data_IF_711747995728
#
_entry.id   IF_711747995728
#
_cell.length_a   1.000
_cell.length_b   1.000
_cell.length_c   1.000
_cell.angle_alpha   90.00
_cell.angle_beta   90.00
_cell.angle_gamma   90.00
#
_symmetry.space_group_name_H-M   'P 1'
#
loop_
_entity.id
_entity.type
_entity.pdbx_description
1 polymer ?
#
# COMPACT_ATOMS: atom_id res chain seq x y z
N UNK A 1 60.56 6.96 17.81
CA UNK A 1 59.82 6.44 16.48
C UNK A 1 59.59 7.68 16.07
N UNK A 2 59.52 8.25 14.60
CA UNK A 2 59.75 9.80 14.14
C UNK A 2 57.85 9.65 13.80
N UNK A 3 57.12 10.56 13.99
CA UNK A 3 55.76 11.02 13.37
C UNK A 3 55.55 11.22 12.01
N UNK A 4 54.96 10.58 11.30
CA UNK A 4 54.65 10.92 9.98
C UNK A 4 53.49 12.19 10.03
N UNK A 5 53.46 13.37 9.30
CA UNK A 5 53.08 14.39 9.00
C UNK A 5 52.47 14.98 7.78
N UNK A 6 51.13 14.57 7.10
CA UNK A 6 51.15 15.51 5.71
C UNK A 6 49.12 15.44 6.49
N UNK A 7 48.89 16.83 6.34
CA UNK A 7 48.96 18.40 5.60
C UNK A 7 49.07 18.59 4.48
N UNK A 8 48.07 18.80 3.38
CA UNK A 8 47.03 19.15 2.57
C UNK A 8 45.94 19.71 2.54
N UNK A 9 44.84 20.00 2.38
CA UNK A 9 45.28 21.70 2.32
C UNK A 9 44.81 22.47 0.66
N UNK A 10 43.85 22.24 0.32
CA UNK A 10 43.25 23.61 -0.75
C UNK A 10 41.80 23.92 -0.47
N UNK A 11 41.07 24.38 0.33
CA UNK A 11 41.16 26.34 0.08
C UNK A 11 40.88 26.73 -1.58
N UNK A 12 39.60 26.91 -1.36
CA UNK A 12 38.72 27.74 -2.55
C UNK A 12 37.40 28.00 -3.18
N UNK A 13 36.90 29.53 -2.84
CA UNK A 13 35.57 30.09 -3.23
C UNK A 13 34.23 29.53 -3.06
N UNK A 14 33.87 30.28 -2.40
CA UNK A 14 33.54 31.43 -1.90
C UNK A 14 32.85 32.41 -2.06
N UNK A 15 32.24 33.03 -0.80
CA UNK A 15 31.42 33.88 -0.17
C UNK A 15 31.01 35.43 -0.34
N UNK A 16 30.28 35.88 -0.78
CA UNK A 16 30.24 37.25 -1.04
C UNK A 16 28.94 37.84 -1.95
N UNK A 17 27.67 38.04 -0.96
CA UNK A 17 26.52 38.96 -1.41
C UNK A 17 26.40 39.72 -2.48
N UNK A 18 25.66 41.10 -2.47
CA UNK A 18 24.14 41.14 -1.94
C UNK A 18 23.17 41.32 -2.98
N UNK A 19 22.06 41.51 -1.98
CA UNK A 19 21.06 41.95 -2.54
C UNK A 19 20.36 43.11 -3.81
N UNK A 20 19.21 43.19 -3.98
CA UNK A 20 18.82 43.98 -4.74
C UNK A 20 18.13 43.93 -5.88
N UNK A 21 16.56 44.35 -5.81
CA UNK A 21 16.01 44.57 -7.33
C UNK A 21 14.54 43.25 -7.63
N UNK A 22 13.49 43.43 -6.94
CA UNK A 22 12.59 44.35 -7.69
C UNK A 22 12.43 45.45 -8.90
N UNK A 23 11.72 45.12 -10.23
CA UNK A 23 12.06 45.50 -11.04
C UNK A 23 11.80 44.25 -12.14
N UNK A 24 10.53 43.62 -12.32
CA UNK A 24 9.88 43.15 -14.08
C UNK A 24 8.50 43.07 -13.87
N UNK A 25 7.62 43.75 -13.45
CA UNK A 25 6.36 44.33 -13.41
C UNK A 25 6.42 44.97 -14.61
N UNK A 26 6.37 44.39 -15.86
CA UNK A 26 6.06 45.54 -17.20
C UNK A 26 5.97 44.68 -18.35
N UNK A 27 4.86 44.84 -18.76
CA UNK A 27 4.10 45.37 -19.83
C UNK A 27 3.98 43.62 -20.87
N UNK A 28 2.97 43.26 -20.99
CA UNK A 28 2.16 42.24 -22.16
C UNK A 28 0.85 42.83 -22.08
N UNK A 29 0.17 43.86 -21.88
CA UNK A 29 -1.34 43.96 -22.13
C UNK A 29 -1.99 44.68 -23.32
N UNK A 30 -0.79 44.71 -24.63
CA UNK A 30 -1.30 45.53 -25.79
C UNK A 30 -1.65 44.45 -26.81
N UNK A 31 -2.66 43.84 -26.77
CA UNK A 31 -3.36 43.55 -28.08
C UNK A 31 -4.77 43.23 -27.74
N UNK A 32 -5.43 44.28 -27.29
CA UNK A 32 -7.20 44.11 -27.03
C UNK A 32 -7.39 44.68 -28.89
N UNK A 33 -7.42 44.14 -29.42
CA UNK A 33 -8.59 44.63 -31.11
C UNK A 33 -9.91 44.55 -30.97
N UNK A 34 -10.98 45.32 -31.16
CA UNK A 34 -12.27 45.17 -30.76
C UNK A 34 -12.89 44.15 -32.08
N UNK A 35 -12.03 43.12 -32.19
CA UNK A 35 -12.87 42.57 -33.24
C UNK A 35 -13.64 41.02 -33.17
N UNK A 36 -13.44 40.57 -32.02
CA UNK A 36 -14.58 39.30 -31.69
C UNK A 36 -15.86 39.56 -30.67
N UNK A 37 -16.63 40.42 -31.14
CA UNK A 37 -18.01 40.31 -30.45
C UNK A 37 -18.79 39.25 -30.81
N UNK A 38 -18.31 38.61 -32.06
CA UNK A 38 -19.74 37.31 -32.66
C UNK A 38 -19.39 35.95 -32.40
N UNK A 39 -18.60 35.76 -31.50
CA UNK A 39 -17.79 34.22 -31.52
C UNK A 39 -18.16 34.00 -29.96
N UNK A 40 -18.62 34.40 -29.27
CA UNK A 40 -18.83 34.30 -27.66
C UNK A 40 -19.99 33.64 -27.28
N UNK A 41 -20.83 33.79 -28.04
CA UNK A 41 -22.33 32.87 -28.05
C UNK A 41 -22.58 31.74 -27.92
N UNK A 42 -21.68 31.32 -29.28
CA UNK A 42 -21.13 29.64 -29.05
C UNK A 42 -20.28 28.82 -28.16
N UNK A 43 -19.15 29.41 -27.56
CA UNK A 43 -18.89 28.67 -26.70
C UNK A 43 -18.97 28.30 -25.62
N UNK A 44 -20.28 29.74 -24.53
CA UNK A 44 -20.65 29.55 -23.66
C UNK A 44 -21.76 28.35 -23.31
N UNK A 45 -22.07 27.88 -24.57
CA UNK A 45 -23.32 26.72 -24.20
C UNK A 45 -22.26 25.16 -24.32
N UNK A 46 -21.13 25.00 -24.85
CA UNK A 46 -20.15 24.25 -24.41
C UNK A 46 -19.35 23.98 -23.27
N UNK A 47 -19.30 25.03 -22.96
CA UNK A 47 -18.54 25.33 -21.34
C UNK A 47 -19.97 25.01 -20.33
N UNK A 48 -21.07 25.25 -20.52
CA UNK A 48 -22.17 24.64 -19.31
C UNK A 48 -22.14 23.10 -19.04
N UNK A 49 -22.19 22.43 -20.25
CA UNK A 49 -22.26 20.84 -20.29
C UNK A 49 -21.00 20.33 -19.21
N UNK A 50 -19.56 20.93 -19.62
CA UNK A 50 -18.85 20.94 -19.01
C UNK A 50 -18.32 20.89 -17.35
N UNK A 51 -19.35 21.92 -16.92
CA UNK A 51 -19.33 21.70 -15.43
C UNK A 51 -20.22 21.05 -14.56
N UNK A 52 -21.02 20.40 -15.11
CA UNK A 52 -21.38 19.03 -14.24
C UNK A 52 -21.11 17.88 -13.86
N UNK A 53 -20.14 17.73 -14.45
CA UNK A 53 -19.28 16.43 -14.55
C UNK A 53 -18.16 16.63 -13.88
N UNK A 54 -17.74 17.72 -12.72
CA UNK A 54 -16.74 17.35 -11.82
C UNK A 54 -16.77 18.41 -10.71
N UNK A 55 -17.47 17.43 -9.53
CA UNK A 55 -17.28 18.04 -8.22
C UNK A 55 -18.58 16.90 -7.52
N UNK A 56 -18.46 16.00 -8.02
CA UNK A 56 -18.97 15.03 -7.16
C UNK A 56 -18.08 13.83 -6.19
N UNK A 57 -17.77 14.43 -5.18
CA UNK A 57 -17.87 14.11 -4.20
C UNK A 57 -16.46 12.69 -4.25
N UNK A 58 -15.67 13.44 -3.74
CA UNK A 58 -14.25 12.66 -3.43
C UNK A 58 -13.99 11.82 -2.39
N UNK A 59 -15.22 11.51 -1.67
CA UNK A 59 -15.03 10.95 -0.17
C UNK A 59 -15.90 9.29 -0.68
N UNK A 60 -16.53 8.92 -1.27
CA UNK A 60 -16.86 7.42 -1.81
C UNK A 60 -15.44 6.52 -2.33
N UNK A 61 -14.20 6.36 -2.55
CA UNK A 61 -13.56 5.87 -3.15
C UNK A 61 -12.27 4.49 -2.63
N UNK A 62 -13.78 4.17 -1.59
CA UNK A 62 -13.77 2.23 -1.50
C UNK A 62 -14.18 1.11 -1.70
N UNK A 63 -15.47 1.57 -2.76
CA UNK A 63 -16.14 0.52 -3.28
C UNK A 63 -16.84 1.20 -4.65
N UNK A 64 -16.00 1.46 -5.57
CA UNK A 64 -16.93 1.90 -6.78
C UNK A 64 -16.18 0.62 -7.64
N UNK A 65 -17.34 -0.30 -7.77
CA UNK A 65 -17.50 -1.03 -8.96
C UNK A 65 -17.66 -0.70 -10.00
N UNK A 66 -16.82 -0.22 -10.89
CA UNK A 66 -17.63 0.42 -12.16
C UNK A 66 -18.76 -0.66 -13.19
N UNK A 67 -20.11 0.02 -13.46
CA UNK A 67 -20.40 -0.77 -14.42
C UNK A 67 -19.83 -0.68 -16.46
N UNK A 68 -18.61 -1.84 -16.36
CA UNK A 68 -18.32 -1.36 -17.71
C UNK A 68 -17.23 -2.85 -17.71
N UNK A 69 -17.62 -3.62 -17.16
CA UNK A 69 -16.63 -5.28 -17.01
C UNK A 69 -17.36 -5.60 -18.40
N UNK A 70 -16.75 -5.19 -19.78
CA UNK A 70 -17.19 -5.74 -20.78
C UNK A 70 -15.85 -6.99 -20.60
N UNK A 71 -16.08 -8.44 -21.11
CA UNK A 71 -15.69 -9.32 -20.66
C UNK A 71 -14.49 -10.11 -21.97
N UNK A 72 -13.60 -9.16 -21.40
CA UNK A 72 -11.97 -8.84 -21.99
C UNK A 72 -11.30 -9.71 -21.14
N UNK A 73 -11.67 -10.92 -21.25
CA UNK A 73 -10.60 -11.84 -21.09
C UNK A 73 -9.79 -11.98 -19.69
N UNK A 74 -10.45 -12.92 -19.27
CA UNK A 74 -9.71 -13.40 -18.28
C UNK A 74 -8.41 -14.10 -17.64
N UNK A 75 -7.44 -13.42 -18.34
CA UNK A 75 -6.12 -13.32 -17.87
C UNK A 75 -5.97 -12.11 -16.62
N UNK A 76 -6.71 -13.05 -15.64
CA UNK A 76 -6.08 -13.20 -14.14
C UNK A 76 -5.30 -13.63 -13.71
N UNK A 77 -3.76 -12.43 -14.36
CA UNK A 77 -2.60 -12.74 -13.82
C UNK A 77 -2.42 -12.69 -12.34
N UNK A 78 -3.14 -13.14 -11.57
CA UNK A 78 -2.39 -13.08 -9.85
C UNK A 78 -0.98 -12.93 -9.95
N UNK A 79 -0.28 -12.31 -9.90
CA UNK A 79 1.05 -12.28 -9.63
C UNK A 79 1.25 -13.32 -8.68
N UNK A 80 1.74 -14.62 -9.14
CA UNK A 80 2.35 -15.25 -7.95
C UNK A 80 3.66 -15.11 -6.88
N UNK A 81 4.08 -14.22 -7.84
CA UNK A 81 5.34 -13.91 -7.11
C UNK A 81 5.18 -12.84 -6.03
N UNK A 82 3.96 -12.31 -6.10
CA UNK A 82 3.39 -11.05 -4.81
C UNK A 82 2.67 -12.12 -3.66
N UNK A 83 1.91 -12.65 -4.36
CA UNK A 83 1.72 -13.73 -3.16
C UNK A 83 2.38 -14.88 -2.14
N UNK A 84 3.73 -15.35 -2.89
CA UNK A 84 4.56 -15.95 -2.34
C UNK A 84 5.53 -14.96 -1.75
N UNK A 85 5.44 -13.99 -1.87
CA UNK A 85 6.59 -12.91 -1.41
C UNK A 85 5.79 -12.79 0.32
N UNK A 86 4.13 -12.62 0.02
CA UNK A 86 3.31 -12.23 1.10
C UNK A 86 3.36 -13.51 2.24
N UNK A 87 3.39 -14.74 1.46
CA UNK A 87 3.38 -15.56 2.40
C UNK A 87 5.07 -16.40 2.63
N UNK A 88 6.09 -15.55 1.68
CA UNK A 88 7.26 -15.78 2.69
C UNK A 88 7.28 -15.17 3.86
N UNK A 89 7.20 -13.52 3.95
CA UNK A 89 7.29 -12.92 5.27
C UNK A 89 6.55 -13.25 6.63
N UNK A 90 4.79 -13.54 5.93
CA UNK A 90 4.05 -14.07 7.29
C UNK A 90 4.78 -15.31 7.67
N UNK A 91 5.06 -16.05 6.83
CA UNK A 91 6.13 -17.42 7.65
C UNK A 91 7.36 -17.14 8.34
N UNK A 92 8.32 -15.81 7.75
CA UNK A 92 9.01 -15.64 8.48
C UNK A 92 8.77 -15.06 10.15
N UNK A 93 7.67 -13.81 9.75
CA UNK A 93 7.32 -13.25 10.73
C UNK A 93 6.79 -14.23 12.13
N UNK A 94 5.79 -15.41 11.87
CA UNK A 94 5.20 -16.09 12.75
C UNK A 94 6.07 -16.85 13.35
N UNK A 95 7.39 -17.27 12.71
CA UNK A 95 8.82 -17.92 13.08
C UNK A 95 9.25 -17.06 14.13
N UNK A 96 9.51 -16.36 13.81
CA UNK A 96 10.31 -15.29 14.90
C UNK A 96 9.96 -15.18 16.03
N UNK A 97 7.98 -14.94 16.19
CA UNK A 97 7.72 -14.48 17.19
C UNK A 97 7.43 -15.89 18.10
N UNK A 98 7.50 -17.32 17.49
CA UNK A 98 7.14 -17.92 17.99
C UNK A 98 8.31 -18.52 18.85
N UNK A 99 9.62 -18.20 18.28
CA UNK A 99 11.03 -18.11 18.17
C UNK A 99 11.48 -17.29 19.91
N UNK A 100 10.96 -16.17 19.67
CA UNK A 100 11.03 -15.12 20.77
C UNK A 100 9.66 -15.57 21.70
N UNK A 101 8.50 -16.18 21.45
CA UNK A 101 7.85 -16.93 22.70
C UNK A 101 8.05 -17.98 23.13
N UNK A 102 8.88 -18.97 22.75
CA UNK A 102 9.85 -20.55 23.05
C UNK A 102 10.99 -19.59 23.70
N UNK A 103 11.84 -18.73 23.57
CA UNK A 103 12.68 -18.13 24.23
C UNK A 103 12.17 -17.84 25.85
N UNK A 104 11.10 -16.94 25.45
CA UNK A 104 10.24 -16.16 26.58
C UNK A 104 10.04 -17.27 27.97
N UNK A 105 9.24 -18.56 27.34
CA UNK A 105 8.89 -19.57 28.13
C UNK A 105 10.18 -20.39 28.58
N UNK A 106 11.10 -20.54 27.80
CA UNK A 106 12.27 -21.25 28.15
C UNK A 106 13.01 -20.40 29.71
N UNK A 107 12.64 -19.12 29.54
CA UNK A 107 13.91 -18.53 30.30
C UNK A 107 12.43 -18.00 31.60
N UNK A 108 11.53 -18.17 31.64
CA UNK A 108 10.68 -18.19 32.38
C UNK A 108 9.84 -19.27 32.91
N UNK A 109 9.19 -19.36 34.31
CA UNK A 109 8.33 -20.19 34.48
C UNK A 109 6.85 -19.67 34.91
N UNK A 110 6.66 -19.04 33.69
CA UNK A 110 5.74 -18.06 33.13
C UNK A 110 3.99 -19.53 32.75
N UNK A 111 3.14 -19.09 33.27
CA UNK A 111 2.17 -20.01 32.89
C UNK A 111 1.78 -20.19 31.52
N UNK A 112 1.23 -21.29 31.09
CA UNK A 112 1.29 -21.43 29.36
C UNK A 112 0.09 -20.35 28.75
N UNK A 113 0.96 -19.49 27.99
CA UNK A 113 0.27 -18.45 27.06
C UNK A 113 -1.54 -18.50 26.90
N UNK A 114 -2.29 -17.83 27.12
CA UNK A 114 -3.57 -17.67 26.76
C UNK A 114 -3.69 -18.17 25.47
N UNK A 115 -4.97 -19.09 24.73
CA UNK A 115 -4.94 -18.69 23.46
C UNK A 115 -5.54 -17.70 23.23
N UNK A 116 -6.47 -16.96 23.31
CA UNK A 116 -6.34 -15.70 23.10
C UNK A 116 -5.01 -14.54 22.34
N UNK A 117 -4.01 -15.05 22.94
CA UNK A 117 -2.98 -14.45 22.63
C UNK A 117 -2.77 -14.87 21.28
N UNK A 118 -2.16 -16.31 21.25
CA UNK A 118 -2.07 -16.93 20.10
C UNK A 118 -3.10 -16.48 19.04
N UNK A 119 -3.99 -16.00 19.05
CA UNK A 119 -4.92 -16.22 18.00
C UNK A 119 -4.57 -14.47 17.27
N UNK A 120 -4.63 -13.34 18.45
CA UNK A 120 -3.86 -12.26 18.43
C UNK A 120 -3.01 -12.18 17.42
N UNK A 121 -1.90 -12.93 18.03
CA UNK A 121 -0.36 -12.78 16.88
C UNK A 121 -0.88 -13.56 15.64
N UNK A 122 -1.43 -14.84 15.47
CA UNK A 122 -2.11 -14.70 13.98
C UNK A 122 -2.52 -13.67 13.52
N UNK A 123 -3.24 -13.29 13.69
CA UNK A 123 -4.11 -11.85 12.93
C UNK A 123 -3.33 -10.59 12.57
N UNK A 124 -2.32 -10.61 13.56
CA UNK A 124 -0.74 -9.35 13.14
C UNK A 124 -0.28 -9.90 12.13
N UNK A 125 0.01 -10.86 12.08
CA UNK A 125 0.79 -11.92 11.20
C UNK A 125 0.12 -12.04 9.70
N UNK A 126 -1.17 -12.07 9.84
CA UNK A 126 -1.62 -12.20 8.54
C UNK A 126 -1.98 -10.95 7.84
N UNK A 127 -2.43 -10.07 8.71
CA UNK A 127 -2.52 -8.53 8.46
C UNK A 127 -1.12 -7.80 7.79
N UNK A 128 -0.42 -8.23 8.62
CA UNK A 128 0.97 -7.65 8.11
C UNK A 128 1.77 -8.25 6.51
N UNK A 129 1.53 -9.75 6.82
CA UNK A 129 1.31 -10.56 5.23
C UNK A 129 0.56 -10.35 4.43
N UNK A 130 -0.66 -9.60 4.11
CA UNK A 130 -1.56 -9.19 3.77
C UNK A 130 -0.90 -7.90 3.13
N UNK A 131 -0.81 -6.92 4.36
CA UNK A 131 0.09 -5.63 3.81
C UNK A 131 0.89 -5.85 2.23
N UNK A 132 1.88 -6.45 2.72
CA UNK A 132 3.09 -6.52 2.15
C UNK A 132 2.68 -7.20 0.76
N UNK A 133 1.61 -8.58 0.20
CA UNK A 133 1.34 -9.00 -0.68
C UNK A 133 0.77 -7.63 -1.51
N UNK A 134 -0.06 -7.26 -0.89
CA UNK A 134 -1.11 -6.17 -1.67
C UNK A 134 0.22 -4.96 -1.87
N UNK A 135 1.03 -4.37 -1.41
CA UNK A 135 1.58 -3.40 -1.57
C UNK A 135 2.83 -3.46 -2.95
N UNK A 136 2.95 -5.05 -2.99
CA UNK A 136 3.89 -5.48 -4.00
C UNK A 136 3.07 -6.18 -5.52
N UNK A 137 1.85 -6.24 -5.35
CA UNK A 137 0.78 -6.46 -6.07
C UNK A 137 0.74 -5.35 -6.69
N UNK A 138 0.62 -3.86 -5.98
CA UNK A 138 0.07 -2.65 -6.77
C UNK A 138 -1.71 -2.76 -7.40
N UNK A 139 -2.33 -3.41 -7.34
CA UNK A 139 -3.39 -3.86 -8.07
C UNK A 139 -4.41 -4.66 -7.19
N UNK A 140 -5.42 -4.69 -6.89
CA UNK A 140 -6.18 -5.95 -6.55
C UNK A 140 -6.24 -5.83 -5.01
N UNK A 141 -5.86 -5.15 -4.49
CA UNK A 141 -4.87 -5.96 -2.87
C UNK A 141 -6.06 -7.14 -1.73
N UNK A 142 -7.01 -6.51 -2.47
CA UNK A 142 -8.29 -7.52 -1.64
C UNK A 142 -7.74 -8.85 -1.78
N UNK A 143 -7.95 -9.14 -2.93
CA UNK A 143 -7.41 -10.58 -3.73
C UNK A 143 -6.38 -11.42 -2.99
N UNK A 144 -5.14 -10.72 -3.59
CA UNK A 144 -3.84 -10.75 -2.81
C UNK A 144 -4.05 -11.53 -1.34
N UNK A 145 -5.01 -10.50 -0.29
CA UNK A 145 -4.54 -10.02 0.70
C UNK A 145 -5.04 -11.36 1.44
N UNK A 146 -6.49 -11.54 0.62
CA UNK A 146 -7.64 -12.65 0.80
C UNK A 146 -6.85 -14.02 0.80
N UNK A 147 -6.24 -14.18 -0.32
CA UNK A 147 -5.72 -15.28 -0.51
C UNK A 147 -4.16 -15.87 0.29
N UNK A 148 -3.29 -14.62 0.59
CA UNK A 148 -2.49 -14.80 1.51
C UNK A 148 -3.20 -15.56 3.18
N UNK A 149 -4.02 -14.87 3.06
CA UNK A 149 -4.82 -15.33 4.61
C UNK A 149 -5.37 -16.62 4.72
N UNK A 150 -5.82 -17.03 3.47
CA UNK A 150 -7.17 -18.46 3.27
C UNK A 150 -5.65 -19.37 3.45
N UNK A 151 -4.30 -19.31 2.45
CA UNK A 151 -3.30 -20.23 2.41
C UNK A 151 -2.59 -20.51 3.77
N UNK A 152 -2.42 -19.40 4.31
CA UNK A 152 -1.76 -18.93 6.05
C UNK A 152 -2.53 -19.86 6.76
N UNK A 153 -3.77 -19.74 6.81
CA UNK A 153 -4.96 -20.43 7.87
C UNK A 153 -5.26 -21.71 7.62
N UNK A 154 -5.12 -21.71 6.48
CA UNK A 154 -5.32 -23.89 6.12
C UNK A 154 -3.80 -24.13 6.29
N UNK A 155 -2.42 -23.67 6.32
CA UNK A 155 -1.49 -24.06 6.73
C UNK A 155 -1.18 -24.32 8.20
N UNK A 156 -1.70 -23.13 8.76
CA UNK A 156 -2.13 -23.29 9.95
C UNK A 156 -2.75 -24.75 10.98
N UNK A 157 -4.07 -24.42 10.45
CA UNK A 157 -4.74 -25.51 10.46
C UNK A 157 -4.58 -27.40 10.23
N UNK A 158 -3.92 -27.18 9.32
CA UNK A 158 -3.39 -28.45 8.98
C UNK A 158 -2.10 -28.87 9.80
N UNK A 159 -1.02 -27.96 9.92
CA UNK A 159 -0.22 -28.36 11.14
C UNK A 159 -0.55 -28.67 12.41
N UNK A 160 -1.80 -27.59 13.21
CA UNK A 160 -2.69 -27.64 14.15
C UNK A 160 -3.45 -29.33 14.47
N UNK A 161 -4.17 -29.77 13.54
CA UNK A 161 -4.74 -30.85 13.70
C UNK A 161 -4.39 -31.82 12.60
N UNK A 162 -3.21 -31.75 11.50
CA UNK A 162 -3.05 -33.21 11.17
C UNK A 162 -3.63 -33.47 9.60
N UNK A 163 -4.48 -32.92 9.78
CA UNK A 163 -5.28 -32.88 7.98
C UNK A 163 -6.48 -32.57 8.50
N UNK A 164 -7.80 -33.09 7.67
CA UNK A 164 -8.92 -32.72 7.73
C UNK A 164 -10.14 -33.08 8.94
N UNK A 165 -10.61 -31.82 9.47
CA UNK A 165 -12.18 -31.85 9.04
C UNK A 165 -12.06 -30.06 8.69
N UNK A 166 -11.57 -30.11 7.60
CA UNK A 166 -11.79 -28.07 7.03
C UNK A 166 -13.62 -27.69 7.50
N UNK A 167 -14.25 -28.72 7.48
CA UNK A 167 -15.64 -29.03 7.73
C UNK A 167 -16.15 -28.44 9.46
N UNK A 168 -15.03 -28.92 10.48
CA UNK A 168 -15.16 -27.97 12.00
C UNK A 168 -15.27 -26.75 11.62
N UNK A 169 -17.15 -26.14 12.30
CA UNK A 169 -17.46 -24.93 12.41
C UNK A 169 -16.30 -24.16 12.89
N UNK A 170 -15.57 -24.55 13.75
CA UNK A 170 -14.61 -23.75 14.05
C UNK A 170 -13.75 -23.36 13.21
N UNK A 171 -12.96 -24.10 12.83
CA UNK A 171 -11.77 -24.04 11.92
C UNK A 171 -12.50 -23.20 10.51
N UNK A 172 -13.66 -23.78 10.04
CA UNK A 172 -14.10 -22.59 8.78
C UNK A 172 -14.44 -21.52 9.50
N UNK A 173 -14.64 -20.63 10.37
CA UNK A 173 -14.81 -19.61 10.71
C UNK A 173 -13.69 -18.75 11.04
N UNK A 174 -12.61 -19.84 11.96
CA UNK A 174 -11.28 -18.84 11.78
C UNK A 174 -10.27 -18.67 10.59
N UNK A 175 -10.63 -19.53 9.75
CA UNK A 175 -10.19 -19.26 8.24
C UNK A 175 -10.70 -17.72 7.81
N UNK A 176 -12.46 -17.81 8.10
CA UNK A 176 -12.98 -16.82 7.38
C UNK A 176 -12.27 -15.17 8.05
N UNK A 177 -11.97 -15.19 9.46
CA UNK A 177 -11.35 -14.38 9.89
C UNK A 177 -10.03 -14.06 9.56
N UNK A 178 -9.34 -14.81 9.30
CA UNK A 178 -8.22 -14.50 8.78
C UNK A 178 -8.25 -14.46 7.43
N UNK A 179 -9.31 -14.95 6.64
CA UNK A 179 -9.61 -14.62 5.39
C UNK A 179 -9.31 -13.04 5.08
N UNK A 180 -10.51 -12.45 6.17
CA UNK A 180 -10.76 -11.23 5.64
C UNK A 180 -10.26 -9.87 6.35
N UNK A 181 -9.16 -10.29 7.25
CA UNK A 181 -8.19 -9.66 7.46
C UNK A 181 -6.97 -9.73 7.38
N UNK A 182 -6.62 -10.92 5.88
CA UNK A 182 -5.84 -10.58 4.94
C UNK A 182 -6.07 -9.71 3.86
N UNK A 183 -7.72 -9.86 3.54
CA UNK A 183 -8.49 -9.10 2.59
C UNK A 183 -7.60 -6.90 2.83
N UNK A 184 -7.93 -6.90 4.07
CA UNK A 184 -7.69 -5.33 5.07
C UNK A 184 -6.49 -5.38 4.65
N UNK A 185 -5.66 -6.07 5.12
CA UNK A 185 -4.03 -5.72 5.01
C UNK A 185 -3.99 -5.69 3.51
N UNK A 186 -4.21 -6.57 2.25
CA UNK A 186 -3.83 -5.98 1.24
C UNK A 186 -4.77 -5.03 0.72
N UNK A 187 -5.75 -4.59 1.14
CA UNK A 187 -6.49 -3.29 0.41
C UNK A 187 -5.44 -2.11 0.98
N UNK A 188 -4.83 -2.06 2.28
CA UNK A 188 -4.15 -1.01 3.05
C UNK A 188 -2.68 -1.40 2.40
N UNK A 189 -2.73 -2.06 1.80
CA UNK A 189 -1.05 -2.45 0.98
C UNK A 189 -1.06 -1.98 -0.72
N UNK A 190 -2.28 -2.33 -0.97
CA UNK A 190 -2.40 -1.90 -2.38
C UNK A 190 -2.42 -0.41 -2.24
N UNK A 191 -3.32 0.63 -1.37
CA UNK A 191 -3.34 1.87 -1.59
C UNK A 191 -1.75 2.38 -1.03
N UNK A 192 -1.57 2.09 -0.70
CA UNK A 192 -0.16 2.29 0.44
C UNK A 192 1.55 2.64 -1.10
N UNK A 193 0.92 1.23 -1.91
CA UNK A 193 1.42 1.25 -3.44
C UNK A 193 1.21 2.64 -3.96
N UNK A 194 0.21 2.49 -4.73
CA UNK A 194 -0.45 3.21 -4.98
C UNK A 194 -0.01 5.07 -5.29
N UNK A 195 -0.28 5.49 -3.77
CA UNK A 195 0.43 6.75 -3.43
C UNK A 195 1.75 7.23 -3.60
N UNK A 196 2.53 5.85 -4.06
CA UNK A 196 4.05 6.19 -4.27
C UNK A 196 4.62 6.44 -5.66
N UNK A 197 3.44 5.96 -6.18
CA UNK A 197 3.70 6.28 -7.83
C UNK A 197 3.71 7.65 -7.85
N UNK A 198 2.27 8.25 -7.42
CA UNK A 198 1.92 9.29 -7.68
C UNK A 198 2.95 10.61 -7.64
N UNK A 199 3.66 9.91 -6.52
CA UNK A 199 4.90 11.56 -6.35
C UNK A 199 6.21 11.20 -6.62
N UNK A 200 6.20 10.66 -8.35
CA UNK A 200 7.84 10.35 -8.52
C UNK A 200 7.02 10.78 -10.64
N UNK A 201 5.87 11.10 -10.49
CA UNK A 201 4.97 11.29 -11.98
C UNK A 201 5.08 12.87 -12.16
#
# INVERSE_FOLDING_TARGET
MRPNVRAAASAGAGAGGPAVGEVAARANWRLTGPERAGSRLKSSREASTRLTAGTSGRAGAFFAVGPGMETEGLHFRLRLGAILWGIGWSALLILLVGLIQGLIVALTPWPVLPEAWVRVVHVVVVLVGGWLAGAKAGCRGWAHGGLVGLLYGLGVAWWSKGGPPLWDRGVAWWLAVLTVVGMIGGMIGAAWSAGRRDRWS
#
